data_IF_601657713449
#
_entry.id   IF_601657713449
#
_cell.length_a   1.000
_cell.length_b   1.000
_cell.length_c   1.000
_cell.angle_alpha   90.00
_cell.angle_beta   90.00
_cell.angle_gamma   90.00
#
_symmetry.space_group_name_H-M   'P 1'
#
loop_
_entity.id
_entity.type
_entity.pdbx_description
1 polymer ?
#
# COMPACT_ATOMS: atom_id res chain seq x y z
N UNK A 1 23.37 -14.48 0.61
CA UNK A 1 22.03 -14.08 1.50
C UNK A 1 21.03 -15.27 0.83
N UNK A 2 21.43 -16.29 1.31
CA UNK A 2 20.09 -17.60 1.20
C UNK A 2 19.01 -17.01 1.40
N UNK A 3 17.78 -16.91 0.54
CA UNK A 3 16.53 -16.86 1.03
C UNK A 3 16.23 -18.12 1.40
N UNK A 4 15.72 -18.42 2.72
CA UNK A 4 15.30 -19.78 3.16
C UNK A 4 14.11 -20.13 2.30
N UNK A 5 14.07 -21.05 1.27
CA UNK A 5 13.33 -21.38 0.40
C UNK A 5 12.20 -22.16 1.10
N UNK A 6 12.24 -22.59 2.10
CA UNK A 6 11.33 -23.16 3.43
C UNK A 6 10.46 -21.75 4.02
N UNK A 7 11.15 -20.87 4.04
CA UNK A 7 10.38 -19.92 4.77
C UNK A 7 9.36 -19.41 3.71
N UNK A 8 9.70 -19.20 2.14
CA UNK A 8 9.27 -18.72 1.15
C UNK A 8 7.73 -19.36 0.99
N UNK A 9 7.69 -20.91 1.05
CA UNK A 9 6.80 -21.86 0.82
C UNK A 9 5.75 -21.56 1.83
N UNK A 10 6.12 -21.31 3.07
CA UNK A 10 5.34 -21.59 4.28
C UNK A 10 3.99 -20.11 4.02
N UNK A 11 5.05 -19.02 3.91
CA UNK A 11 4.25 -18.03 4.01
C UNK A 11 3.51 -17.53 2.51
N UNK A 12 3.95 -18.41 1.64
CA UNK A 12 2.78 -18.13 0.09
C UNK A 12 1.87 -19.11 0.27
N UNK A 13 1.65 -20.43 1.10
CA UNK A 13 0.71 -21.14 2.14
C UNK A 13 -0.64 -20.00 2.90
N UNK A 14 0.04 -19.52 3.46
CA UNK A 14 -0.59 -18.57 5.00
C UNK A 14 -1.34 -17.61 4.06
N UNK A 15 -0.43 -17.14 3.11
CA UNK A 15 -0.98 -15.69 2.36
C UNK A 15 -2.63 -16.56 1.93
N UNK A 16 -2.14 -17.83 0.92
CA UNK A 16 -3.20 -18.55 0.19
C UNK A 16 -4.71 -18.82 1.15
N UNK A 17 -4.03 -19.26 2.39
CA UNK A 17 -4.92 -19.52 3.39
C UNK A 17 -5.72 -18.34 3.85
N UNK A 18 -4.73 -17.42 3.90
CA UNK A 18 -5.78 -15.61 4.27
C UNK A 18 -6.68 -15.22 2.65
N UNK A 19 -6.17 -15.45 1.99
CA UNK A 19 -7.25 -15.26 0.79
C UNK A 19 -8.29 -15.80 1.20
N UNK A 20 -8.11 -17.21 1.03
CA UNK A 20 -9.41 -18.15 1.24
C UNK A 20 -10.31 -17.86 2.29
N UNK A 21 -10.44 -16.88 3.03
CA UNK A 21 -10.93 -16.64 4.53
C UNK A 21 -11.68 -15.45 3.93
N UNK A 22 -11.21 -14.39 2.78
CA UNK A 22 -11.73 -13.35 2.62
C UNK A 22 -12.33 -13.64 0.95
N UNK A 23 -13.57 -12.69 1.61
CA UNK A 23 -14.62 -12.15 0.04
C UNK A 23 -13.63 -11.27 -1.22
N UNK A 24 -14.34 -11.56 -2.04
CA UNK A 24 -13.60 -10.56 -3.33
C UNK A 24 -14.46 -9.06 -2.88
N UNK A 25 -13.29 -8.40 -3.08
CA UNK A 25 -13.53 -6.77 -2.89
C UNK A 25 -13.27 -6.50 -1.27
N UNK A 26 -12.74 -7.58 -0.46
CA UNK A 26 -12.72 -6.91 1.56
C UNK A 26 -11.01 -6.63 1.03
N UNK A 27 -11.36 -5.44 1.85
CA UNK A 27 -10.06 -4.66 1.70
C UNK A 27 -8.91 -5.51 2.97
N UNK A 28 -9.47 -6.41 4.01
CA UNK A 28 -8.26 -7.47 4.20
C UNK A 28 -7.70 -8.30 2.82
N UNK A 29 -8.41 -8.46 1.99
CA UNK A 29 -8.02 -9.30 0.80
C UNK A 29 -7.19 -8.02 0.14
N UNK A 30 -7.13 -6.84 -0.01
CA UNK A 30 -5.87 -6.10 -0.46
C UNK A 30 -4.91 -6.11 0.29
N UNK A 31 -4.99 -6.21 1.53
CA UNK A 31 -3.71 -6.30 2.40
C UNK A 31 -2.59 -7.67 2.18
N UNK A 32 -3.87 -8.86 2.31
CA UNK A 32 -3.36 -10.25 1.62
C UNK A 32 -2.37 -10.16 -0.01
N UNK A 33 -3.34 -9.31 -0.79
CA UNK A 33 -2.47 -9.22 -1.99
C UNK A 33 -1.03 -8.15 -2.01
N UNK A 34 -1.29 -6.98 -1.31
CA UNK A 34 0.03 -5.81 -1.17
C UNK A 34 1.39 -7.31 -0.38
N UNK A 35 0.88 -8.25 1.11
CA UNK A 35 1.67 -9.31 1.19
C UNK A 35 2.47 -10.61 0.35
N UNK A 36 1.09 -10.76 -0.92
CA UNK A 36 1.82 -11.79 -1.68
C UNK A 36 2.49 -10.53 -2.92
N UNK A 37 2.72 -9.56 -3.20
CA UNK A 37 3.27 -8.33 -4.06
C UNK A 37 4.87 -9.08 -3.51
N UNK A 38 4.40 -8.46 -1.46
CA UNK A 38 6.03 -7.96 -1.06
C UNK A 38 6.90 -9.65 -1.23
N UNK A 39 6.41 -10.53 -1.23
CA UNK A 39 6.90 -12.22 -1.50
C UNK A 39 7.82 -12.35 -2.47
N UNK A 40 6.65 -11.87 -3.48
CA UNK A 40 6.87 -12.24 -5.29
C UNK A 40 8.06 -11.23 -5.32
N UNK A 41 8.79 -10.05 -4.72
CA UNK A 41 9.28 -9.37 -5.02
C UNK A 41 10.73 -10.02 -4.41
N UNK A 42 10.68 -10.37 -3.41
CA UNK A 42 11.89 -10.80 -2.85
C UNK A 42 12.46 -11.60 -3.68
N UNK A 43 11.62 -12.82 -4.54
CA UNK A 43 12.01 -13.72 -4.83
C UNK A 43 12.26 -13.39 -6.37
N UNK A 44 12.07 -11.66 -6.76
CA UNK A 44 12.41 -11.36 -8.13
C UNK A 44 11.29 -12.10 -9.12
N UNK A 45 10.48 -12.18 -9.12
CA UNK A 45 8.79 -12.44 -9.70
C UNK A 45 8.59 -10.97 -9.88
N UNK A 46 9.18 -10.17 -10.39
CA UNK A 46 8.70 -8.77 -10.28
C UNK A 46 6.74 -8.87 -10.79
N UNK A 47 7.05 -9.19 -12.33
CA UNK A 47 5.62 -9.13 -12.59
C UNK A 47 4.27 -9.41 -12.03
N UNK A 48 4.97 -10.52 -11.59
CA UNK A 48 3.40 -11.15 -10.56
C UNK A 48 3.24 -10.13 -9.28
N UNK A 49 4.43 -10.12 -8.42
CA UNK A 49 4.26 -9.23 -7.72
C UNK A 49 3.52 -7.62 -7.74
N UNK A 50 3.70 -6.93 -9.78
CA UNK A 50 2.99 -6.22 -9.68
C UNK A 50 1.63 -6.49 -9.88
N UNK A 51 1.03 -7.20 -10.55
CA UNK A 51 -0.23 -8.09 -10.66
C UNK A 51 -0.77 -7.95 -9.37
N UNK A 52 -0.13 -8.59 -8.32
CA UNK A 52 -1.15 -8.24 -7.21
C UNK A 52 -1.44 -6.90 -6.26
N UNK A 53 -0.66 -6.34 -6.71
CA UNK A 53 -0.54 -4.86 -6.33
C UNK A 53 -1.85 -4.21 -6.45
N UNK A 54 -1.68 -4.11 -8.48
CA UNK A 54 -2.77 -3.82 -9.08
C UNK A 54 -4.60 -4.42 -8.40
N UNK A 55 -4.65 -5.62 -8.38
CA UNK A 55 -5.65 -6.14 -7.85
C UNK A 55 -6.13 -4.97 -6.12
N UNK A 56 -4.81 -5.20 -5.61
CA UNK A 56 -4.94 -4.27 -3.97
C UNK A 56 -5.59 -2.91 -4.34
N UNK A 57 -4.91 -1.95 -5.17
CA UNK A 57 -5.36 -0.93 -5.70
C UNK A 57 -6.70 -1.03 -5.90
N UNK A 58 -6.87 -1.92 -7.01
CA UNK A 58 -8.59 -2.25 -7.65
C UNK A 58 -9.42 -2.06 -6.21
N UNK A 59 -9.30 -3.77 -5.40
CA UNK A 59 -10.03 -2.96 -4.29
C UNK A 59 -10.16 -1.80 -3.20
N UNK A 60 -9.18 -0.92 -3.35
CA UNK A 60 -9.10 0.48 -2.29
C UNK A 60 -9.93 1.46 -3.23
N UNK A 61 -10.04 1.22 -4.28
CA UNK A 61 -10.24 2.33 -4.88
C UNK A 61 -12.06 1.87 -5.03
N UNK A 62 -12.11 0.43 -5.64
CA UNK A 62 -13.58 0.31 -5.45
C UNK A 62 -14.30 0.62 -4.08
N UNK A 63 -13.22 0.20 -2.72
CA UNK A 63 -14.34 0.39 -1.38
C UNK A 63 -14.49 2.31 -1.32
N UNK A 64 -13.16 3.36 -1.56
CA UNK A 64 -13.53 4.37 -1.61
C UNK A 64 -14.21 5.24 -2.62
N UNK A 65 -14.96 4.32 -3.59
CA UNK A 65 -16.01 4.97 -4.37
C UNK A 65 -17.50 4.51 -4.23
N UNK A 66 -17.73 3.24 -3.32
CA UNK A 66 -19.03 2.83 -2.80
C UNK A 66 -19.70 2.69 -0.99
N UNK A 67 -18.29 3.41 -0.01
CA UNK A 67 -18.05 3.48 0.72
C UNK A 67 -18.73 4.75 1.42
N UNK A 68 -19.85 4.73 1.51
CA UNK A 68 -21.01 5.99 2.40
C UNK A 68 -19.88 6.57 3.62
N UNK A 69 -19.49 7.89 3.31
CA UNK A 69 -19.09 8.66 4.31
C UNK A 69 -18.65 8.26 6.18
N UNK A 70 -19.62 7.57 6.22
CA UNK A 70 -20.53 6.96 7.59
C UNK A 70 -19.30 6.02 8.26
N UNK A 71 -18.43 5.03 7.73
CA UNK A 71 -17.61 3.68 7.79
C UNK A 71 -16.60 4.56 8.85
N UNK A 72 -16.41 3.92 10.02
CA UNK A 72 -15.54 4.06 11.36
C UNK A 72 -14.02 4.20 11.12
N UNK A 73 -13.68 5.84 10.76
CA UNK A 73 -11.92 5.84 10.44
C UNK A 73 -10.82 4.75 11.20
N UNK A 74 -11.59 3.91 12.39
CA UNK A 74 -10.66 2.98 13.26
C UNK A 74 -10.39 1.74 12.29
N UNK A 75 -11.03 1.42 11.25
CA UNK A 75 -10.21 0.34 10.79
C UNK A 75 -9.58 0.57 9.14
N UNK A 76 -8.48 1.61 8.90
CA UNK A 76 -7.75 1.81 8.06
C UNK A 76 -6.63 0.34 7.87
N UNK A 77 -7.44 -0.50 7.57
CA UNK A 77 -6.38 -1.74 7.02
C UNK A 77 -5.42 -1.65 5.91
N UNK A 78 -5.79 -0.81 5.33
CA UNK A 78 -4.90 -0.57 4.05
C UNK A 78 -4.89 0.50 3.05
N UNK A 79 -3.96 1.47 3.04
CA UNK A 79 -3.73 2.03 2.24
C UNK A 79 -3.17 2.59 0.64
N UNK A 80 -4.14 3.43 -0.16
CA UNK A 80 -3.58 3.42 -1.60
C UNK A 80 -2.20 3.51 -2.22
N UNK A 81 -1.61 4.62 -1.14
CA UNK A 81 -0.55 5.37 -1.08
C UNK A 81 0.63 4.32 -0.99
N UNK A 82 0.46 3.53 0.37
CA UNK A 82 1.17 2.82 0.43
C UNK A 82 1.43 1.44 -1.09
N UNK A 83 0.36 0.93 -1.47
CA UNK A 83 0.34 0.34 -2.31
C UNK A 83 1.00 0.80 -3.88
N UNK A 84 0.85 2.67 -3.81
CA UNK A 84 1.67 3.34 -4.80
C UNK A 84 2.99 2.85 -5.04
N UNK A 85 3.48 2.86 -3.27
CA UNK A 85 4.99 3.03 -3.15
C UNK A 85 5.84 1.77 -3.26
N UNK A 86 4.60 0.75 -3.26
CA UNK A 86 5.14 -0.73 -3.70
C UNK A 86 5.30 -0.82 -5.27
N UNK A 87 4.18 -0.52 -5.55
CA UNK A 87 4.18 -0.23 -7.34
C UNK A 87 5.31 0.41 -7.74
N UNK A 88 5.70 1.63 -7.65
CA UNK A 88 7.25 2.30 -7.49
C UNK A 88 8.06 1.55 -7.46
N UNK A 89 8.39 1.28 -6.30
CA UNK A 89 9.70 0.41 -6.02
C UNK A 89 10.00 -0.69 -6.81
N UNK A 90 8.92 -1.52 -7.54
CA UNK A 90 9.42 -2.53 -8.26
C UNK A 90 8.95 -2.55 -9.71
N UNK A 91 8.96 -0.55 -10.19
CA UNK A 91 8.72 -1.15 -12.00
C UNK A 91 9.95 -0.16 -11.55
N UNK A 92 10.57 0.48 -10.71
CA UNK A 92 12.22 0.83 -10.71
C UNK A 92 12.63 -0.05 -10.83
N UNK A 93 12.75 -1.31 -10.57
CA UNK A 93 13.23 -2.05 -10.27
C UNK A 93 13.51 -2.89 -11.67
N UNK A 94 12.06 -2.71 -12.48
CA UNK A 94 12.15 -2.87 -13.58
C UNK A 94 12.73 -2.54 -15.03
N UNK A 95 13.48 -1.01 -14.48
CA UNK A 95 14.29 -0.11 -15.45
C UNK A 95 12.63 1.08 -15.78
N UNK A 96 11.47 0.64 -15.62
CA UNK A 96 10.24 1.84 -16.07
C UNK A 96 10.44 2.96 -15.15
N UNK A 97 11.17 3.81 -15.36
CA UNK A 97 11.55 4.81 -14.28
C UNK A 97 10.61 5.67 -14.14
N UNK A 98 9.68 6.27 -15.98
CA UNK A 98 8.55 7.49 -16.17
C UNK A 98 7.53 6.52 -15.27
N UNK A 99 7.02 5.39 -15.23
CA UNK A 99 5.92 4.93 -14.62
C UNK A 99 5.76 4.68 -13.50
N UNK A 100 7.32 4.55 -12.53
CA UNK A 100 7.33 4.29 -11.31
C UNK A 100 7.59 6.02 -10.35
N UNK A 101 7.63 6.95 -11.55
CA UNK A 101 7.63 8.20 -10.78
C UNK A 101 5.71 8.92 -11.14
N UNK A 102 5.49 8.39 -12.19
CA UNK A 102 4.18 8.25 -11.71
C UNK A 102 3.89 7.85 -10.63
N UNK A 103 3.75 6.87 -9.83
CA UNK A 103 2.86 5.90 -8.89
C UNK A 103 3.64 6.97 -8.02
N UNK A 104 4.84 7.46 -7.67
CA UNK A 104 5.26 8.07 -6.45
C UNK A 104 4.77 9.23 -6.35
N UNK A 105 4.64 10.13 -7.65
CA UNK A 105 3.81 11.26 -7.19
C UNK A 105 2.35 11.24 -6.78
N UNK A 106 1.49 10.06 -7.46
CA UNK A 106 0.35 9.62 -7.01
C UNK A 106 0.20 9.24 -5.08
N UNK A 107 1.21 8.74 -4.96
CA UNK A 107 1.53 8.51 -3.70
C UNK A 107 1.42 9.69 -2.50
N UNK A 108 2.46 10.30 -3.21
CA UNK A 108 2.49 11.69 -2.53
C UNK A 108 1.15 12.78 -2.32
N UNK A 109 0.30 12.77 -3.70
CA UNK A 109 -0.83 13.43 -3.57
C UNK A 109 -1.56 12.94 -2.38
N UNK A 110 -1.76 11.28 -2.43
CA UNK A 110 -3.06 10.69 -1.44
C UNK A 110 -1.93 10.94 0.20
N UNK A 111 -0.73 11.22 0.32
CA UNK A 111 0.02 11.25 2.03
C UNK A 111 -0.80 12.77 2.05
N UNK A 112 -0.80 13.55 1.65
CA UNK A 112 -0.72 15.10 1.39
C UNK A 112 -1.98 15.54 1.99
N UNK A 113 -3.21 14.95 1.00
CA UNK A 113 -4.47 14.84 1.49
C UNK A 113 -4.56 14.29 2.88
N UNK A 114 -4.57 13.38 3.00
CA UNK A 114 -4.50 12.55 4.55
C UNK A 114 -3.82 13.60 5.64
N UNK A 115 -2.61 14.58 5.34
CA UNK A 115 -1.88 15.17 6.22
C UNK A 115 -2.93 16.15 6.64
N UNK A 116 -3.54 17.13 5.71
CA UNK A 116 -4.40 18.02 5.33
C UNK A 116 -5.59 17.65 5.81
N UNK A 117 -6.30 16.53 5.86
CA UNK A 117 -7.81 15.99 6.30
C UNK A 117 -7.62 16.04 7.89
N UNK A 118 -6.24 15.46 8.20
CA UNK A 118 -5.75 14.97 9.55
C UNK A 118 -5.60 16.74 10.46
N UNK A 119 -5.38 17.30 9.74
CA UNK A 119 -4.63 18.74 10.48
C UNK A 119 -5.84 19.55 10.68
N UNK A 120 -6.70 19.67 9.77
CA UNK A 120 -8.02 20.03 9.46
C UNK A 120 -9.16 19.67 10.89
N UNK A 121 -8.99 18.12 10.90
CA UNK A 121 -9.71 17.56 12.09
C UNK A 121 -8.93 17.86 13.33
N UNK A 122 -7.67 18.25 13.76
CA UNK A 122 -7.25 18.56 14.50
C UNK A 122 -7.69 19.67 15.35
N UNK A 123 -7.58 20.96 14.12
CA UNK A 123 -8.48 21.80 14.22
C UNK A 123 -9.66 22.51 14.79
N UNK A 124 -10.39 21.24 14.67
CA UNK A 124 -11.92 20.90 14.84
C UNK A 124 -12.26 20.41 16.39
N UNK A 125 -11.10 19.64 16.65
CA UNK A 125 -11.21 18.74 18.09
C UNK A 125 -9.76 18.46 18.65
N UNK A 126 -10.08 19.12 19.90
CA UNK A 126 -8.64 19.40 21.30
C UNK A 126 -8.69 18.07 21.46
N UNK A 127 -8.21 16.87 21.15
CA UNK A 127 -8.01 15.53 21.36
C UNK A 127 -6.95 14.75 21.46
N UNK A 128 -6.40 13.92 21.83
CA UNK A 128 -5.13 13.65 21.89
C UNK A 128 -4.32 12.64 20.79
N UNK A 129 -3.37 13.32 19.71
CA UNK A 129 -3.32 12.63 18.66
C UNK A 129 -2.65 11.38 18.82
N UNK A 130 -3.08 10.69 17.65
CA UNK A 130 -2.84 8.90 17.03
C UNK A 130 -0.86 9.51 15.72
N UNK A 131 -0.31 9.13 16.76
CA UNK A 131 1.23 9.79 16.13
C UNK A 131 1.44 10.37 14.41
N UNK A 132 1.64 11.20 14.44
CA UNK A 132 1.73 11.64 13.09
C UNK A 132 2.81 11.16 12.35
N UNK A 133 3.75 10.99 13.22
CA UNK A 133 5.55 10.57 12.63
C UNK A 133 5.92 9.55 12.03
N UNK A 134 4.50 8.40 11.83
CA UNK A 134 4.47 7.50 11.12
C UNK A 134 3.79 7.68 9.09
N UNK A 135 3.64 8.67 9.20
CA UNK A 135 3.15 9.06 8.03
C UNK A 135 3.96 10.18 7.46
N UNK A 136 4.54 10.93 8.49
CA UNK A 136 5.93 12.00 8.13
C UNK A 136 6.89 11.04 7.46
N UNK A 137 7.31 10.00 7.65
CA UNK A 137 8.56 8.70 7.61
C UNK A 137 7.88 8.73 5.82
N UNK A 138 6.61 8.34 5.72
CA UNK A 138 5.97 7.52 4.22
C UNK A 138 6.06 8.99 3.21
N UNK A 139 5.84 10.17 3.78
CA UNK A 139 5.97 11.34 3.10
C UNK A 139 7.67 10.96 2.77
N UNK A 140 8.35 11.12 3.48
CA UNK A 140 9.72 11.47 3.04
C UNK A 140 10.37 10.51 2.18
N UNK A 141 10.04 8.61 2.03
CA UNK A 141 9.37 7.69 1.23
C UNK A 141 9.46 8.31 -0.06
N UNK A 142 8.11 9.25 -0.16
CA UNK A 142 7.46 9.32 -1.58
C UNK A 142 8.24 10.28 -2.33
N UNK A 143 8.88 11.37 -1.24
CA UNK A 143 9.99 12.48 -1.69
C UNK A 143 11.06 12.13 -2.28
N UNK A 144 11.99 10.74 -1.56
CA UNK A 144 12.49 10.06 -1.68
C UNK A 144 12.68 9.62 -3.22
N UNK A 145 11.65 9.04 -3.45
CA UNK A 145 11.48 8.40 -5.13
C UNK A 145 11.47 8.71 -5.86
N UNK A 146 11.01 10.03 -5.82
CA UNK A 146 10.63 11.24 -6.77
C UNK A 146 12.03 11.84 -7.31
N UNK A 147 13.12 11.78 -6.12
CA UNK A 147 14.08 12.29 -6.69
C UNK A 147 15.04 11.31 -7.27
N UNK A 148 15.02 9.95 -7.06
CA UNK A 148 15.82 8.74 -7.82
C UNK A 148 15.30 8.49 -8.90
N UNK A 149 13.84 8.75 -9.37
CA UNK A 149 13.46 8.01 -10.52
C UNK A 149 13.99 8.67 -11.88
#
# INVERSE_FOLDING_TARGET
>A
MMIDIENFNVSLELLRKAESLTEDGDRFRAVTYNNFACVFRRTKKLRSALSYLEKALEIEYNYLHFSDESVDECLQVSNPCDIHLNICAILSQMGKHELALQHSMKALILIQDELINKLDALSAAVGPLKRPEDRIIVLCIAYHNIAVE
#
